data_IF_732371066668
#
_entry.id   IF_732371066668
#
_cell.length_a   1.000
_cell.length_b   1.000
_cell.length_c   1.000
_cell.angle_alpha   90.00
_cell.angle_beta   90.00
_cell.angle_gamma   90.00
#
_symmetry.space_group_name_H-M   'P 1'
#
loop_
_entity.id
_entity.type
_entity.pdbx_description
1 polymer ?
#
# COMPACT_ATOMS: atom_id res chain seq x y z
N UNK A 1 -52.37 -18.55 18.26
CA UNK A 1 -52.01 -17.31 16.58
C UNK A 1 -50.17 -17.32 16.01
N UNK A 2 -50.95 -17.79 14.81
CA UNK A 2 -49.27 -18.32 14.20
C UNK A 2 -49.23 -16.92 13.26
N UNK A 3 -47.78 -16.59 13.84
CA UNK A 3 -47.18 -15.28 12.98
C UNK A 3 -46.46 -15.82 11.73
N UNK A 4 -47.37 -15.43 10.53
CA UNK A 4 -46.93 -15.99 9.26
C UNK A 4 -45.68 -15.16 9.22
N UNK A 5 -44.24 -15.46 8.92
CA UNK A 5 -43.21 -14.84 8.16
C UNK A 5 -43.44 -14.61 6.85
N UNK A 6 -43.09 -13.13 5.90
CA UNK A 6 -43.62 -13.11 4.84
C UNK A 6 -41.92 -12.95 4.42
N UNK A 7 -41.90 -13.74 3.53
CA UNK A 7 -40.24 -13.76 2.73
C UNK A 7 -40.79 -13.15 1.69
N UNK A 8 -39.66 -12.59 1.75
CA UNK A 8 -39.29 -11.32 0.80
C UNK A 8 -38.82 -11.91 -0.01
N UNK A 9 -39.55 -12.26 -2.09
CA UNK A 9 -38.73 -13.01 -2.63
C UNK A 9 -37.43 -12.62 -3.63
N UNK A 10 -36.10 -13.25 -3.82
CA UNK A 10 -35.08 -12.88 -4.14
C UNK A 10 -35.07 -11.61 -5.03
N UNK A 11 -36.04 -12.07 -6.08
CA UNK A 11 -35.90 -10.78 -7.25
C UNK A 11 -36.03 -9.89 -6.57
N UNK A 12 -36.74 -9.76 -5.54
CA UNK A 12 -37.23 -7.86 -5.12
C UNK A 12 -35.72 -7.60 -4.31
N UNK A 13 -35.45 -8.65 -3.97
CA UNK A 13 -34.09 -8.33 -2.63
C UNK A 13 -33.12 -7.49 -3.66
N UNK A 14 -32.65 -8.56 -4.95
CA UNK A 14 -31.80 -7.89 -5.80
C UNK A 14 -32.02 -7.01 -6.69
N UNK A 15 -33.19 -6.37 -6.75
CA UNK A 15 -33.37 -5.56 -7.51
C UNK A 15 -33.34 -3.82 -6.48
N UNK A 16 -34.29 -4.63 -5.56
CA UNK A 16 -33.66 -3.25 -3.88
C UNK A 16 -32.04 -2.74 -3.44
N UNK A 17 -31.50 -3.79 -3.93
CA UNK A 17 -30.20 -3.86 -3.65
C UNK A 17 -29.17 -3.15 -4.44
N UNK A 18 -29.33 -3.48 -5.52
CA UNK A 18 -28.57 -2.92 -7.11
C UNK A 18 -29.18 -1.35 -6.69
N UNK A 19 -29.56 -1.29 -6.82
CA UNK A 19 -30.97 0.41 -6.97
C UNK A 19 -29.64 0.91 -6.10
N UNK A 20 -29.81 0.71 -4.29
CA UNK A 20 -28.47 0.96 -3.39
C UNK A 20 -27.69 1.29 -3.96
N UNK A 21 -26.90 0.37 -4.30
CA UNK A 21 -25.33 0.26 -5.12
C UNK A 21 -24.80 1.60 -5.66
N UNK A 22 -25.76 2.19 -6.22
CA UNK A 22 -25.75 3.33 -7.27
C UNK A 22 -26.42 4.39 -6.69
N UNK A 23 -27.07 4.59 -5.44
CA UNK A 23 -27.31 6.24 -4.97
C UNK A 23 -26.58 6.33 -3.39
N UNK A 24 -25.48 5.10 -3.05
CA UNK A 24 -24.64 5.72 -2.04
C UNK A 24 -23.75 6.36 -2.04
N UNK A 25 -23.18 6.84 -1.20
CA UNK A 25 -21.67 7.93 -1.29
C UNK A 25 -20.68 6.82 -3.05
N UNK A 26 -19.80 7.22 -3.22
CA UNK A 26 -18.99 7.32 -3.95
C UNK A 26 -17.44 7.64 -3.19
N UNK A 27 -17.43 6.57 -2.50
CA UNK A 27 -16.07 6.83 -1.32
C UNK A 27 -14.52 6.85 -2.33
N UNK A 28 -14.28 7.73 -2.83
CA UNK A 28 -12.65 8.07 -3.54
C UNK A 28 -12.22 7.60 -2.15
N UNK A 29 -11.62 6.78 -2.16
CA UNK A 29 -10.52 6.54 -1.36
C UNK A 29 -9.20 7.45 -1.86
N UNK A 30 -8.07 8.00 -0.94
CA UNK A 30 -6.86 7.72 -1.71
C UNK A 30 -6.03 6.76 -1.55
N UNK A 31 -5.29 7.14 -3.36
CA UNK A 31 -4.65 5.57 -3.23
C UNK A 31 -3.55 5.64 -2.46
N UNK A 32 -3.48 4.43 -2.00
CA UNK A 32 -2.81 3.92 -0.77
C UNK A 32 -1.31 3.75 -1.08
N UNK A 33 -0.72 4.36 -2.20
CA UNK A 33 0.59 3.71 -3.13
C UNK A 33 1.23 5.38 -2.07
N UNK A 34 2.31 4.33 -1.43
CA UNK A 34 2.80 5.19 -0.49
C UNK A 34 3.71 6.36 -1.86
N UNK A 35 3.85 7.76 -1.83
CA UNK A 35 4.51 8.56 -2.77
C UNK A 35 6.13 8.12 -2.71
N UNK A 36 6.65 8.00 -3.80
CA UNK A 36 8.57 7.98 -3.88
C UNK A 36 8.96 9.16 -2.72
N UNK A 37 9.85 8.86 -2.17
CA UNK A 37 10.33 10.20 -1.26
C UNK A 37 11.40 10.56 -2.35
N UNK A 38 10.75 11.84 -2.85
CA UNK A 38 11.64 12.71 -3.65
C UNK A 38 12.46 14.23 -3.21
N UNK A 39 13.93 14.05 -3.24
CA UNK A 39 14.44 14.81 -2.42
C UNK A 39 15.04 16.26 -3.85
N UNK A 40 15.91 16.97 -3.61
CA UNK A 40 15.96 18.18 -4.78
C UNK A 40 15.31 19.33 -4.79
N UNK A 41 15.55 20.40 -5.53
CA UNK A 41 15.02 21.43 -5.65
C UNK A 41 15.04 21.42 -7.21
N UNK A 42 13.94 22.24 -7.81
CA UNK A 42 13.55 22.69 -9.22
C UNK A 42 14.11 21.59 -10.41
N UNK A 43 15.23 21.93 -10.95
CA UNK A 43 16.16 20.66 -12.22
C UNK A 43 16.63 19.24 -12.32
N UNK A 44 16.54 19.27 -10.34
CA UNK A 44 17.37 18.03 -10.21
C UNK A 44 16.12 17.87 -8.99
N UNK A 45 15.62 16.98 -9.13
CA UNK A 45 14.88 15.69 -8.32
C UNK A 45 15.60 14.14 -8.32
N UNK A 46 15.49 13.98 -7.33
CA UNK A 46 15.56 11.94 -7.31
C UNK A 46 14.82 11.28 -6.63
N UNK A 47 14.47 10.07 -6.97
CA UNK A 47 14.15 9.57 -5.88
C UNK A 47 14.29 8.46 -5.02
N UNK A 48 14.32 8.79 -3.77
CA UNK A 48 15.00 7.98 -2.91
C UNK A 48 14.67 6.75 -2.54
N UNK A 49 15.25 5.60 -2.87
CA UNK A 49 15.35 4.27 -2.75
C UNK A 49 15.88 3.62 -0.87
N UNK A 50 14.97 3.45 -0.62
CA UNK A 50 15.61 3.36 1.04
C UNK A 50 15.64 1.70 1.61
N UNK A 51 16.19 0.84 0.15
CA UNK A 51 16.42 -0.19 0.47
C UNK A 51 17.97 -0.85 0.83
N UNK A 52 18.48 -0.69 2.10
CA UNK A 52 19.64 -0.28 2.57
C UNK A 52 19.52 -1.50 3.16
N UNK A 53 21.01 -2.61 3.13
CA UNK A 53 20.91 -4.20 3.43
C UNK A 53 20.78 -4.20 5.01
N UNK A 54 20.19 -5.49 5.39
CA UNK A 54 20.18 -5.71 6.68
C UNK A 54 20.95 -6.66 7.01
N UNK A 55 21.44 -6.41 8.34
CA UNK A 55 22.84 -7.23 8.52
C UNK A 55 21.83 -8.47 9.00
N UNK A 56 22.17 -9.89 9.14
CA UNK A 56 22.14 -11.08 9.69
C UNK A 56 21.70 -10.60 11.43
N UNK A 57 21.13 -11.04 12.07
CA UNK A 57 20.68 -10.62 13.58
C UNK A 57 21.67 -10.87 14.38
N UNK A 58 22.72 -11.90 14.30
CA UNK A 58 23.83 -11.59 15.13
C UNK A 58 24.85 -10.45 14.93
N UNK A 59 24.40 -9.80 14.23
CA UNK A 59 25.56 -8.74 13.55
C UNK A 59 24.85 -6.99 14.03
N UNK A 60 25.90 -5.99 14.35
CA UNK A 60 25.12 -4.63 14.62
C UNK A 60 25.97 -4.11 13.33
N UNK A 61 25.40 -2.61 12.69
CA UNK A 61 26.03 -1.83 12.43
C UNK A 61 27.39 -1.39 13.46
N UNK A 62 28.50 -0.88 12.80
CA UNK A 62 28.98 0.13 13.93
C UNK A 62 29.97 1.37 13.20
N UNK A 63 30.60 2.37 13.45
CA UNK A 63 31.32 2.87 12.76
C UNK A 63 31.94 2.42 11.61
N UNK A 64 31.31 2.88 10.65
CA UNK A 64 31.62 2.54 9.26
C UNK A 64 32.95 3.88 8.80
N UNK A 65 33.74 3.24 8.04
CA UNK A 65 34.48 4.83 7.56
C UNK A 65 34.88 4.77 6.23
N UNK A 66 33.86 3.80 5.08
CA UNK A 66 33.80 3.89 3.86
C UNK A 66 32.99 2.80 3.43
N UNK A 67 31.99 2.74 2.55
CA UNK A 67 31.44 2.21 1.58
C UNK A 67 31.79 1.87 0.53
N UNK A 68 31.59 0.43 -0.08
CA UNK A 68 31.92 0.17 -1.94
C UNK A 68 31.38 -1.15 -2.20
N UNK A 69 30.89 -0.47 -3.64
CA UNK A 69 29.88 -1.98 -4.34
C UNK A 69 31.38 -2.29 -5.36
N UNK A 70 31.09 -3.64 -5.65
CA UNK A 70 32.06 -4.13 -6.51
C UNK A 70 30.81 -4.02 -7.63
N UNK A 71 31.70 -4.92 -9.09
CA UNK A 71 31.11 -5.09 -10.30
C UNK A 71 30.08 -5.82 -10.34
N UNK A 72 29.97 -6.96 -9.35
CA UNK A 72 28.82 -8.02 -8.97
C UNK A 72 27.94 -7.29 -8.15
N UNK A 73 27.77 -6.21 -7.75
CA UNK A 73 26.74 -5.66 -6.72
C UNK A 73 27.01 -6.13 -5.38
N UNK A 74 28.21 -6.54 -4.71
CA UNK A 74 28.67 -6.57 -3.36
C UNK A 74 28.63 -5.38 -2.53
N UNK A 75 28.21 -4.88 -1.85
CA UNK A 75 28.25 -4.17 -0.83
C UNK A 75 29.65 -4.55 0.16
N UNK A 76 30.41 -3.65 0.61
CA UNK A 76 31.67 -3.41 1.69
C UNK A 76 31.44 -2.76 2.19
N UNK A 77 31.96 -2.68 3.58
CA UNK A 77 31.45 -1.79 4.47
C UNK A 77 32.45 -1.90 5.88
#
# INVERSE_FOLDING_TARGET
MSVRSTEMPRRRFLATAGAASLAGPLVMTSSKAKEPSIIGRDEHTYEVIHQYPQLPDRFTWQTTHNVAVDKDQNLYV
#
